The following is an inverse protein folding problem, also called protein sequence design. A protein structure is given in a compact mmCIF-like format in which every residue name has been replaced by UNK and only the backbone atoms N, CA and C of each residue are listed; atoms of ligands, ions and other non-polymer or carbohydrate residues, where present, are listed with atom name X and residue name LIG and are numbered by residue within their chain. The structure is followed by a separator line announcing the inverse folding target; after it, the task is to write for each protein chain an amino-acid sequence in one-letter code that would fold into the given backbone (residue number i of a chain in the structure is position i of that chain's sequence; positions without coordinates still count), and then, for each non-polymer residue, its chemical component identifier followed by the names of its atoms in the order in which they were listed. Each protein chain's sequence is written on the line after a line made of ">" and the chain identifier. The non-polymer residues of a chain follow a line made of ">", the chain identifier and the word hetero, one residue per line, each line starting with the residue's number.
data_IF_400592598054
#
_entry.id   IF_400592598054
#
_cell.length_a   1.000
_cell.length_b   1.000
_cell.length_c   1.000
_cell.angle_alpha   90.00
_cell.angle_beta   90.00
_cell.angle_gamma   90.00
#
_symmetry.space_group_name_H-M   'P 1'
#
loop_
_entity.id
_entity.type
_entity.pdbx_description
1 polymer ?
#
# COMPACT_ATOMS: atom_id res chain seq x y z
N UNK A 1 -24.06 1.42 -14.91
CA UNK A 1 -23.06 0.43 -15.24
C UNK A 1 -21.98 0.67 -14.21
N UNK A 2 -21.02 1.31 -14.10
CA UNK A 2 -19.33 0.80 -13.38
C UNK A 2 -19.83 2.03 -12.22
N UNK A 3 -20.51 3.15 -12.27
CA UNK A 3 -20.58 3.85 -10.74
C UNK A 3 -21.54 2.64 -9.83
N UNK A 4 -22.20 1.56 -10.43
CA UNK A 4 -23.40 1.07 -9.56
C UNK A 4 -22.24 -0.24 -9.22
N UNK A 5 -21.19 -0.33 -9.59
CA UNK A 5 -20.23 -1.59 -9.28
C UNK A 5 -19.49 -1.28 -7.88
N UNK A 6 -18.93 -2.13 -7.52
CA UNK A 6 -18.09 -2.28 -6.25
C UNK A 6 -16.50 -2.18 -6.89
N UNK A 7 -16.08 -0.87 -6.49
CA UNK A 7 -14.05 -0.81 -6.93
C UNK A 7 -13.83 -2.13 -6.21
N UNK A 8 -12.55 -2.96 -7.00
CA UNK A 8 -11.88 -4.17 -6.59
C UNK A 8 -10.64 -4.03 -7.05
N UNK A 9 -10.05 -3.61 -5.55
CA UNK A 9 -7.95 -3.53 -5.85
C UNK A 9 -7.33 -5.03 -5.80
N UNK A 10 -6.77 -5.46 -6.99
CA UNK A 10 -6.08 -6.31 -7.15
C UNK A 10 -4.71 -6.28 -7.20
N UNK A 11 -3.75 -7.13 -6.72
CA UNK A 11 -2.17 -7.17 -6.88
C UNK A 11 -1.76 -8.52 -6.98
N UNK A 12 -0.88 -8.56 -8.34
CA UNK A 12 -0.32 -9.59 -8.92
C UNK A 12 0.67 -9.96 -7.86
N UNK A 13 0.67 -11.63 -7.62
CA UNK A 13 1.85 -11.95 -6.81
C UNK A 13 2.27 -13.23 -8.29
N UNK A 14 3.99 -13.74 -7.92
CA UNK A 14 4.16 -14.75 -8.53
C UNK A 14 3.91 -15.96 -7.73
N UNK A 15 4.10 -15.77 -6.63
CA UNK A 15 4.29 -16.55 -5.32
C UNK A 15 3.52 -16.24 -4.27
N UNK A 16 2.00 -16.74 -3.88
CA UNK A 16 1.34 -16.54 -3.12
C UNK A 16 1.24 -16.95 -1.68
N UNK A 17 2.50 -17.68 -1.93
CA UNK A 17 2.38 -18.42 -0.21
C UNK A 17 3.58 -17.43 0.31
N UNK A 18 4.27 -17.18 -0.36
CA UNK A 18 5.43 -16.36 -0.30
C UNK A 18 4.74 -14.65 0.42
N UNK A 19 3.65 -14.11 -0.43
CA UNK A 19 2.86 -13.04 -0.35
C UNK A 19 2.30 -13.20 0.76
N UNK A 20 1.51 -14.24 1.04
CA UNK A 20 0.93 -14.33 2.38
C UNK A 20 1.59 -14.13 3.48
N UNK A 21 2.87 -14.94 3.45
CA UNK A 21 3.44 -14.43 4.60
C UNK A 21 4.27 -13.18 5.20
N UNK A 22 4.54 -12.51 3.35
CA UNK A 22 4.89 -10.96 3.68
C UNK A 22 3.74 -10.33 4.63
N UNK A 23 2.21 -10.29 3.77
CA UNK A 23 1.43 -9.59 4.42
C UNK A 23 0.80 -10.28 5.69
N UNK A 24 1.39 -11.05 6.04
CA UNK A 24 1.11 -11.54 7.80
C UNK A 24 2.55 -11.45 8.64
N UNK A 25 3.30 -11.33 8.05
CA UNK A 25 4.85 -10.99 9.03
C UNK A 25 4.45 -9.41 9.32
N UNK A 26 4.89 -9.08 7.83
CA UNK A 26 5.29 -7.37 7.65
C UNK A 26 4.17 -6.48 8.04
N UNK A 27 2.89 -6.69 7.19
CA UNK A 27 1.99 -5.93 7.66
C UNK A 27 0.65 -6.12 8.57
N UNK A 28 0.69 -7.18 9.36
CA UNK A 28 -0.27 -7.92 9.98
C UNK A 28 -1.88 -7.95 9.55
N UNK A 29 -1.49 -8.58 8.57
CA UNK A 29 -3.10 -9.05 8.03
C UNK A 29 -2.92 -10.21 7.67
N UNK A 30 -3.95 -11.63 7.82
CA UNK A 30 -4.11 -12.40 7.68
C UNK A 30 -5.53 -12.56 7.04
N UNK A 31 -5.75 -13.37 5.41
CA UNK A 31 -6.84 -13.25 4.86
C UNK A 31 -7.73 -13.90 5.06
N UNK A 32 -8.95 -13.16 5.14
CA UNK A 32 -10.57 -13.76 5.12
C UNK A 32 -10.97 -14.83 4.26
N UNK A 33 -10.12 -14.82 3.05
CA UNK A 33 -10.78 -16.01 2.41
C UNK A 33 -9.01 -16.21 1.54
N UNK A 34 -9.23 -17.63 1.28
CA UNK A 34 -7.94 -18.18 0.32
C UNK A 34 -8.07 -19.55 -0.31
N UNK A 35 -8.33 -18.82 -1.83
CA UNK A 35 -8.11 -20.06 -2.85
C UNK A 35 -7.06 -20.32 -3.27
N UNK A 36 -6.92 -21.32 -4.04
CA UNK A 36 -5.98 -21.35 -5.37
C UNK A 36 -5.14 -20.27 -5.89
N UNK A 37 -6.31 -19.59 -6.44
CA UNK A 37 -5.87 -18.39 -7.08
C UNK A 37 -5.81 -17.15 -6.62
N UNK A 38 -6.13 -17.18 -5.35
CA UNK A 38 -5.67 -15.76 -4.35
C UNK A 38 -5.95 -15.92 -3.61
N UNK A 39 -5.85 -14.58 -2.65
CA UNK A 39 -5.59 -14.45 -1.26
C UNK A 39 -6.82 -13.16 -1.01
N UNK A 40 -7.62 -12.63 -0.17
CA UNK A 40 -8.81 -11.52 0.09
C UNK A 40 -8.13 -11.19 1.61
N UNK A 41 -8.65 -10.00 1.38
CA UNK A 41 -8.51 -8.90 2.52
C UNK A 41 -8.71 -7.71 2.90
N UNK A 42 -9.77 -8.06 3.82
CA UNK A 42 -10.60 -6.91 4.51
C UNK A 42 -9.92 -5.76 5.23
N UNK A 43 -9.69 -4.65 5.38
CA UNK A 43 -9.75 -3.32 5.88
C UNK A 43 -11.12 -2.57 6.75
N UNK A 44 -10.99 -2.16 7.03
CA UNK A 44 -12.12 -0.85 7.69
C UNK A 44 -12.76 -0.64 6.85
N UNK A 45 -12.19 0.23 5.63
CA UNK A 45 -12.98 0.56 5.17
C UNK A 45 -12.10 -0.01 3.55
N UNK A 46 -13.08 -0.84 2.78
CA UNK A 46 -12.26 -1.59 1.62
C UNK A 46 -11.48 -3.00 1.87
N UNK A 47 -11.39 -3.40 0.66
CA UNK A 47 -10.73 -4.64 0.57
C UNK A 47 -9.96 -4.59 -0.51
N UNK A 48 -8.92 -5.40 -0.64
CA UNK A 48 -8.29 -5.89 -1.38
C UNK A 48 -8.00 -7.19 -1.59
N UNK A 49 -7.35 -7.70 -2.98
CA UNK A 49 -6.79 -8.92 -3.22
C UNK A 49 -5.95 -9.31 -3.62
N UNK A 50 -4.94 -10.34 -3.55
CA UNK A 50 -3.97 -10.78 -3.92
C UNK A 50 -4.11 -11.89 -4.81
N UNK A 51 -3.81 -12.03 -6.14
CA UNK A 51 -3.91 -13.32 -7.20
C UNK A 51 -2.73 -13.56 -7.98
N UNK A 52 -2.69 -14.69 -7.92
CA UNK A 52 -1.16 -15.68 -8.88
C UNK A 52 -1.51 -14.70 -10.05
N UNK A 53 -0.17 -14.63 -10.19
CA UNK A 53 0.08 -14.10 -11.42
C UNK A 53 1.47 -14.50 -12.49
N UNK A 54 1.37 -14.91 -13.08
CA UNK A 54 2.46 -15.02 -14.69
C UNK A 54 3.39 -13.67 -14.91
N UNK A 55 2.53 -12.66 -15.17
CA UNK A 55 3.04 -11.36 -15.28
C UNK A 55 3.90 -10.80 -14.31
N UNK A 56 4.72 -9.69 -15.02
CA UNK A 56 6.01 -8.96 -13.92
C UNK A 56 4.99 -8.05 -13.62
N UNK A 57 5.07 -6.98 -11.92
CA UNK A 57 4.56 -6.39 -11.47
C UNK A 57 4.95 -4.74 -12.21
N UNK A 58 4.02 -3.93 -12.39
CA UNK A 58 3.89 -2.47 -13.13
C UNK A 58 4.92 -1.62 -13.25
N UNK A 59 5.73 -1.74 -12.29
CA UNK A 59 7.39 -1.03 -12.79
C UNK A 59 6.99 0.15 -11.14
N UNK A 60 7.24 1.02 -11.59
CA UNK A 60 7.85 2.48 -10.41
C UNK A 60 6.77 3.24 -9.97
N UNK A 61 5.13 3.22 -10.41
CA UNK A 61 3.76 3.86 -9.69
C UNK A 61 3.29 3.19 -8.85
N UNK A 62 2.68 4.03 -7.49
CA UNK A 62 2.10 3.27 -6.51
C UNK A 62 0.56 2.27 -6.97
N UNK A 63 1.07 1.61 -6.95
CA UNK A 63 0.15 0.34 -7.14
C UNK A 63 -2.21 0.30 -6.34
N UNK A 64 -1.24 0.60 -4.64
CA UNK A 64 -2.27 0.66 -3.85
C UNK A 64 -2.10 1.35 -2.92
N UNK A 65 -2.54 1.90 -1.95
CA UNK A 65 -2.42 2.78 -0.96
C UNK A 65 -3.65 2.77 0.47
N UNK A 66 -2.70 2.76 1.42
CA UNK A 66 -3.74 2.80 2.48
C UNK A 66 -3.93 4.25 3.17
N UNK A 67 -5.18 4.78 3.04
CA UNK A 67 -4.93 5.94 4.41
C UNK A 67 -4.75 5.65 5.76
N UNK A 68 -4.20 6.54 6.58
CA UNK A 68 -3.74 6.01 8.31
C UNK A 68 -4.10 7.40 8.87
N UNK A 69 -4.20 7.15 9.98
CA UNK A 69 -4.28 8.80 10.64
C UNK A 69 -3.49 9.42 11.74
N UNK A 70 -1.73 8.35 11.44
CA UNK A 70 -0.87 8.66 11.91
C UNK A 70 0.38 8.23 11.51
N UNK A 71 0.67 8.61 10.22
CA UNK A 71 1.67 8.18 9.34
C UNK A 71 3.28 8.15 10.17
N UNK A 72 3.79 8.62 11.10
CA UNK A 72 4.96 8.70 11.31
C UNK A 72 4.70 7.16 12.02
N UNK A 73 4.02 7.28 13.22
CA UNK A 73 3.28 5.80 13.90
C UNK A 73 3.51 4.81 13.16
N UNK A 74 2.23 4.89 12.28
CA UNK A 74 2.73 3.71 11.24
C UNK A 74 3.94 2.73 10.87
N UNK A 75 4.72 3.79 10.24
CA UNK A 75 6.10 3.91 9.44
C UNK A 75 6.96 3.25 11.03
N UNK A 76 6.79 3.43 11.89
CA UNK A 76 7.82 3.25 12.53
C UNK A 76 7.32 1.40 12.96
N UNK A 77 6.13 0.74 13.34
CA UNK A 77 5.49 -0.09 13.83
C UNK A 77 5.73 -1.04 12.51
N UNK A 78 6.21 -0.20 11.04
CA UNK A 78 5.91 -1.47 10.15
C UNK A 78 7.62 -1.86 10.07
N UNK A 79 7.94 -0.51 10.50
CA UNK A 79 10.15 -0.79 10.26
C UNK A 79 10.58 -1.90 11.44
N UNK A 80 9.75 -1.65 12.42
CA UNK A 80 9.94 -2.87 13.35
C UNK A 80 9.45 -4.20 12.90
N UNK A 81 8.43 -4.38 12.18
CA UNK A 81 8.15 -5.70 11.12
C UNK A 81 9.30 -5.67 10.55
N UNK A 82 10.06 -5.43 10.15
CA UNK A 82 11.34 -5.35 9.06
C UNK A 82 10.68 -4.70 7.57
N UNK A 83 9.90 -3.81 7.54
CA UNK A 83 9.30 -3.33 5.80
C UNK A 83 10.82 -1.95 5.75
N UNK A 84 11.38 -2.12 4.76
CA UNK A 84 11.89 -0.79 4.28
C UNK A 84 11.15 0.06 3.34
N UNK A 85 11.37 0.77 3.80
CA UNK A 85 10.62 2.10 3.12
C UNK A 85 11.75 2.45 2.34
N UNK A 86 10.98 2.62 0.90
CA UNK A 86 11.83 3.90 -0.56
C UNK A 86 12.11 5.19 0.17
N UNK A 87 13.34 5.84 -0.16
CA UNK A 87 13.52 6.88 -0.05
C UNK A 87 13.77 7.73 -1.51
N UNK A 88 13.28 8.80 -1.52
CA UNK A 88 13.21 9.47 -2.96
C UNK A 88 13.83 10.90 -2.93
N UNK A 89 14.87 11.53 -3.72
CA UNK A 89 15.52 12.94 -3.57
C UNK A 89 14.97 13.38 -4.94
N UNK A 90 13.64 13.99 -5.49
CA UNK A 90 13.47 14.21 -6.73
C UNK A 90 13.04 15.54 -6.63
N UNK A 91 12.66 16.25 -7.93
CA UNK A 91 12.06 17.55 -8.16
C UNK A 91 10.26 17.32 -7.78
N UNK A 92 10.21 17.94 -6.51
CA UNK A 92 8.73 17.58 -5.74
C UNK A 92 8.53 16.80 -5.72
N UNK A 93 9.77 15.72 -4.53
CA UNK A 93 9.15 14.47 -4.23
C UNK A 93 10.45 14.28 -3.45
N UNK A 94 10.76 15.10 -2.18
CA UNK A 94 11.76 14.11 -1.24
C UNK A 94 11.23 13.96 -0.12
N UNK A 95 11.83 12.93 0.68
CA UNK A 95 11.37 12.01 1.61
C UNK A 95 12.16 12.52 2.52
N UNK A 96 11.91 12.62 4.28
CA UNK A 96 12.51 12.33 4.66
C UNK A 96 12.57 11.37 6.15
N UNK A 97 13.04 10.19 6.18
CA UNK A 97 12.74 9.25 7.12
C UNK A 97 11.81 8.22 6.57
N UNK A 98 11.64 8.21 5.11
CA UNK A 98 10.86 7.39 4.52
C UNK A 98 9.26 8.66 4.19
N UNK A 99 9.64 9.17 5.01
CA UNK A 99 7.99 9.99 4.78
C UNK A 99 8.20 11.40 3.82
N UNK A 100 7.42 12.01 3.04
CA UNK A 100 7.27 12.91 1.83
C UNK A 100 6.35 13.64 2.75
N UNK A 101 6.09 15.53 2.17
CA UNK A 101 5.28 16.32 2.37
C UNK A 101 4.94 16.37 0.96
N UNK A 102 3.65 16.18 0.69
CA UNK A 102 3.06 16.61 -1.13
C UNK A 102 1.74 17.42 -0.81
N UNK A 103 1.74 18.38 -1.47
CA UNK A 103 0.97 19.57 -1.63
C UNK A 103 -0.15 18.67 -2.38
N UNK A 104 -1.81 19.46 -2.04
CA UNK A 104 -2.48 19.69 -2.93
C UNK A 104 -2.92 18.31 -3.23
N UNK A 105 -2.79 16.86 -2.93
CA UNK A 105 -2.72 15.95 -3.97
C UNK A 105 -4.18 15.37 -3.76
N UNK A 106 -5.38 15.18 -3.32
CA UNK A 106 -6.28 14.72 -3.79
C UNK A 106 -7.68 15.94 -3.17
N UNK A 107 -8.74 15.99 -3.92
CA UNK A 107 -9.81 16.36 -3.74
C UNK A 107 -10.12 16.32 -2.30
N UNK A 108 -10.98 16.87 -1.44
CA UNK A 108 -11.36 16.33 -0.18
C UNK A 108 -10.68 15.77 0.96
N UNK A 109 -9.37 15.59 0.30
CA UNK A 109 -8.60 15.20 1.05
C UNK A 109 -7.54 15.66 1.88
N UNK A 110 -8.04 17.14 2.38
CA UNK A 110 -6.83 18.21 3.02
C UNK A 110 -6.31 19.11 2.63
N UNK A 111 -4.91 19.91 2.48
CA UNK A 111 -4.78 20.60 1.54
C UNK A 111 -2.94 20.27 1.32
N UNK A 112 -2.92 18.85 1.47
CA UNK A 112 -1.95 18.03 1.34
C UNK A 112 -1.73 16.88 1.85
N UNK A 113 -1.03 16.01 1.85
CA UNK A 113 -0.98 14.38 2.21
C UNK A 113 0.99 14.26 2.96
N UNK A 114 0.91 13.47 3.92
CA UNK A 114 2.53 13.02 4.24
C UNK A 114 2.09 11.54 3.98
N UNK A 115 3.33 11.16 3.22
CA UNK A 115 3.19 9.90 2.42
C UNK A 115 4.62 9.48 2.91
N UNK A 116 4.25 7.92 2.41
CA UNK A 116 5.20 6.78 2.30
C UNK A 116 5.53 5.91 1.38
N UNK A 117 6.69 4.64 1.12
CA UNK A 117 6.32 4.01 0.04
C UNK A 117 7.15 3.10 0.61
N UNK A 118 6.52 1.44 0.00
CA UNK A 118 7.44 0.45 0.25
C UNK A 118 6.93 -0.47 -0.68
N UNK A 119 8.15 -1.57 -1.06
CA UNK A 119 7.28 -2.82 -1.81
C UNK A 119 7.30 -4.00 -1.06
N UNK A 120 6.06 -4.87 -1.71
CA UNK A 120 5.87 -6.18 -0.74
C UNK A 120 6.62 -6.94 -1.56
N UNK A 121 6.55 -8.33 -0.91
CA UNK A 121 7.60 -9.31 -1.32
C UNK A 121 7.28 -9.87 -3.02
N UNK A 122 6.44 -9.26 -3.73
CA UNK A 122 6.19 -9.78 -5.15
C UNK A 122 6.82 -8.71 -6.07
N UNK A 123 7.38 -7.39 -5.33
CA UNK A 123 7.85 -5.91 -5.84
C UNK A 123 6.58 -4.67 -6.22
N UNK A 124 5.45 -5.33 -5.68
CA UNK A 124 4.20 -4.19 -5.80
C UNK A 124 4.82 -2.57 -4.82
N UNK A 125 4.74 -1.76 -5.40
CA UNK A 125 4.49 -0.74 -4.78
C UNK A 125 3.46 0.00 -4.43
N UNK A 126 3.89 -0.28 -2.73
CA UNK A 126 2.20 0.36 -1.91
C UNK A 126 2.96 1.66 -1.06
N UNK A 127 1.69 2.10 -0.99
CA UNK A 127 1.96 3.90 -0.26
C UNK A 127 0.94 3.56 1.03
N UNK A 128 1.15 4.46 1.66
CA UNK A 128 0.29 4.45 2.66
C UNK A 128 0.49 6.35 3.14
N UNK A 129 -0.79 7.39 3.36
CA UNK A 129 -0.73 8.63 3.40
C UNK A 129 -1.93 8.87 4.55
N UNK A 130 -1.42 10.00 4.89
CA UNK A 130 -2.11 10.76 6.00
C UNK A 130 -2.09 12.01 5.34
N UNK A 131 -3.61 12.22 5.20
CA UNK A 131 -4.41 13.34 4.43
C UNK A 131 -3.39 14.87 5.74
N UNK A 132 -3.56 15.98 5.36
CA UNK A 132 -3.10 16.94 6.18
C UNK A 132 -3.83 18.04 6.18
N UNK A 133 -4.98 18.69 7.09
CA UNK A 133 -6.31 19.11 7.04
C UNK A 133 -5.62 21.10 7.62
N UNK A 134 -5.74 21.65 7.18
CA UNK A 134 -5.65 23.23 7.74
C UNK A 134 -6.85 23.85 8.70
#
# INVERSE_FOLDING_TARGET
>A
MLKDAKVATRLPAKDLNRARAFYSEKLGFEPVEQREGGLRYVCVAGEFAIFVSAGMQSGTHTQMSWEVDNIEATVRELRARGVEFEEYDLPGLRTIDGIAEIRGNYPSKGTGERAAWFRDSEGNLLGIGQPVRS
#
